data_IF_548970800782
#
_entry.id   IF_548970800782
#
_cell.length_a   1.000
_cell.length_b   1.000
_cell.length_c   1.000
_cell.angle_alpha   90.00
_cell.angle_beta   90.00
_cell.angle_gamma   90.00
#
_symmetry.space_group_name_H-M   'P 1'
#
loop_
_entity.id
_entity.type
_entity.pdbx_description
1 polymer ?
#
# COMPACT_ATOMS: atom_id res chain seq x y z
N UNK A 1 11.87 13.93 -4.51
CA UNK A 1 12.34 13.28 -3.65
C UNK A 1 11.68 12.35 -3.70
N UNK A 2 12.34 11.14 -2.72
CA UNK A 2 11.88 9.72 -3.01
C UNK A 2 10.76 9.28 -1.80
N UNK A 3 9.25 9.46 -1.56
CA UNK A 3 8.30 9.12 -0.62
C UNK A 3 7.90 7.55 -0.60
N UNK A 4 8.20 6.91 0.44
CA UNK A 4 7.20 5.50 0.80
C UNK A 4 6.18 5.72 1.36
N UNK A 5 4.97 5.29 1.01
CA UNK A 5 3.94 4.71 1.41
C UNK A 5 3.54 3.78 2.26
N UNK A 6 2.93 3.50 3.40
CA UNK A 6 2.89 1.89 3.61
C UNK A 6 1.74 1.72 4.35
N UNK A 7 1.03 0.79 4.32
CA UNK A 7 -0.31 0.57 4.76
C UNK A 7 -0.18 -1.14 5.05
N UNK A 8 -1.63 -1.08 5.86
CA UNK A 8 -1.86 -2.58 5.90
C UNK A 8 -2.86 -2.80 4.86
N UNK A 9 -3.38 -4.28 4.46
CA UNK A 9 -3.67 -4.56 3.30
C UNK A 9 -5.10 -4.96 2.74
N UNK A 10 -5.59 -3.72 3.45
CA UNK A 10 -6.98 -3.30 3.04
C UNK A 10 -7.51 -2.37 2.20
N UNK A 11 -8.32 -2.58 1.59
CA UNK A 11 -8.08 -1.11 0.50
C UNK A 11 -9.09 -0.21 0.88
N UNK A 12 -9.72 -0.45 1.84
CA UNK A 12 -9.65 1.21 3.03
C UNK A 12 -9.10 1.76 2.85
N UNK A 13 -7.95 1.48 4.04
CA UNK A 13 -6.89 1.87 4.19
C UNK A 13 -5.66 2.89 3.10
N UNK A 14 -5.68 1.64 1.61
CA UNK A 14 -4.94 2.53 0.68
C UNK A 14 -5.99 3.32 -0.02
N UNK A 15 -7.17 3.80 0.11
CA UNK A 15 -8.22 4.43 -1.16
C UNK A 15 -7.62 5.89 0.06
N UNK A 16 -7.73 5.80 1.43
CA UNK A 16 -7.51 7.46 2.44
C UNK A 16 -6.20 7.52 1.83
N UNK A 17 -5.04 6.93 1.16
CA UNK A 17 -3.46 7.60 0.91
C UNK A 17 -3.54 7.81 -0.82
N UNK A 18 -4.16 7.53 -1.53
CA UNK A 18 -4.30 7.45 -3.05
C UNK A 18 -4.11 8.99 -3.73
N UNK A 19 -5.24 9.55 -3.24
CA UNK A 19 -5.01 11.10 -3.36
C UNK A 19 -3.66 12.27 -3.16
N UNK A 20 -3.35 11.36 -1.70
CA UNK A 20 -2.00 12.25 -1.30
C UNK A 20 -0.63 11.57 -2.05
N UNK A 21 -0.49 10.21 -2.34
CA UNK A 21 0.30 9.65 -3.38
C UNK A 21 0.47 10.42 -4.35
N UNK A 22 -0.69 10.50 -5.21
CA UNK A 22 -0.80 11.04 -6.64
C UNK A 22 -0.21 12.78 -6.35
N UNK A 23 -0.88 13.23 -5.36
CA UNK A 23 -0.84 14.76 -4.87
C UNK A 23 1.00 15.02 -5.44
N UNK A 24 1.81 14.17 -4.39
CA UNK A 24 3.14 13.86 -4.25
C UNK A 24 3.97 13.61 -5.87
N UNK A 25 3.50 12.72 -6.01
CA UNK A 25 3.54 12.34 -7.85
C UNK A 25 3.49 13.65 -8.65
N UNK A 26 2.42 14.42 -8.55
CA UNK A 26 2.24 15.60 -9.39
C UNK A 26 3.25 16.85 -9.07
N UNK A 27 3.66 16.70 -7.70
CA UNK A 27 4.37 17.42 -7.00
C UNK A 27 6.28 17.34 -7.57
N UNK A 28 6.39 16.12 -8.62
CA UNK A 28 7.93 15.46 -9.25
C UNK A 28 8.52 14.75 -7.87
N UNK A 29 8.09 14.23 -6.86
CA UNK A 29 8.16 13.07 -6.52
C UNK A 29 8.52 11.42 -6.91
N UNK A 30 9.42 10.75 -6.31
CA UNK A 30 9.23 9.49 -6.70
C UNK A 30 8.71 8.92 -5.82
N UNK A 31 7.33 8.18 -5.70
CA UNK A 31 6.55 7.61 -4.64
C UNK A 31 6.69 6.28 -5.05
N UNK A 32 6.57 5.48 -4.07
CA UNK A 32 6.28 3.61 -3.73
C UNK A 32 5.53 3.37 -2.93
N UNK A 33 4.72 2.71 -2.94
CA UNK A 33 3.79 2.23 -2.00
C UNK A 33 4.05 0.78 -1.96
N UNK A 34 4.11 0.22 -0.49
CA UNK A 34 4.80 -0.98 0.01
C UNK A 34 3.29 -1.31 1.20
N UNK A 35 3.26 -2.81 0.90
CA UNK A 35 2.19 -3.17 1.42
C UNK A 35 2.13 -5.22 1.61
N UNK A 36 1.65 -5.97 2.10
CA UNK A 36 1.42 -7.24 2.08
C UNK A 36 0.78 -7.50 0.37
N UNK A 37 1.31 -9.16 0.03
CA UNK A 37 0.94 -9.62 -1.03
C UNK A 37 -0.71 -9.29 -1.73
N UNK A 38 -1.80 -9.17 -0.64
CA UNK A 38 -2.78 -8.83 -0.64
C UNK A 38 -3.19 -7.63 -1.31
N UNK A 39 -3.08 -6.50 -1.40
CA UNK A 39 -3.06 -5.25 -1.60
C UNK A 39 -2.59 -5.03 -3.18
N UNK A 40 -1.37 -5.48 -3.66
CA UNK A 40 -0.29 -5.32 -4.18
C UNK A 40 -1.22 -5.18 -5.74
N UNK A 41 -2.71 -5.97 -5.96
CA UNK A 41 -3.38 -5.75 -7.49
C UNK A 41 -4.19 -4.47 -7.05
N UNK A 42 -4.58 -4.12 -5.68
CA UNK A 42 -5.14 -2.61 -5.55
C UNK A 42 -3.99 -1.52 -5.98
N UNK A 43 -3.48 -1.42 -5.04
CA UNK A 43 -2.05 -0.35 -5.14
C UNK A 43 -1.87 -0.26 -7.21
N UNK A 44 -1.97 -1.33 -7.68
CA UNK A 44 -1.68 -0.98 -9.40
C UNK A 44 -2.80 -0.62 -9.87
N UNK A 45 -4.22 -1.31 -9.57
CA UNK A 45 -5.46 -0.61 -9.73
C UNK A 45 -5.62 0.72 -10.00
N UNK A 46 -4.96 1.36 -9.01
CA UNK A 46 -4.91 3.45 -8.52
C UNK A 46 -4.04 3.79 -9.10
N UNK A 47 -3.16 3.10 -10.40
CA UNK A 47 -1.87 3.62 -11.18
C UNK A 47 -0.60 3.93 -10.27
N UNK A 48 -0.71 3.60 -8.99
CA UNK A 48 0.31 3.85 -8.30
C UNK A 48 1.14 2.34 -8.34
N UNK A 49 2.96 2.39 -8.33
CA UNK A 49 3.63 1.61 -8.14
C UNK A 49 3.50 1.05 -6.67
N UNK A 50 4.00 -0.45 -6.51
CA UNK A 50 3.93 -1.14 -5.91
C UNK A 50 5.14 -2.25 -5.17
N UNK A 51 5.64 -1.92 -4.29
CA UNK A 51 6.49 -2.91 -3.34
C UNK A 51 6.06 -3.82 -2.47
N UNK A 52 5.70 -5.02 -3.07
CA UNK A 52 5.18 -6.26 -1.79
C UNK A 52 6.41 -6.44 -1.03
N UNK A 53 6.26 -6.59 0.67
CA UNK A 53 6.26 -6.58 1.54
C UNK A 53 6.02 -7.59 2.87
N UNK A 54 6.48 -8.35 3.27
CA UNK A 54 6.09 -9.04 4.30
C UNK A 54 5.34 -10.13 3.60
N UNK A 55 5.32 -11.62 4.24
CA UNK A 55 4.83 -12.90 3.81
C UNK A 55 2.66 -12.83 3.38
N UNK A 56 2.43 -13.65 2.78
CA UNK A 56 0.89 -13.70 2.17
C UNK A 56 0.46 -13.47 4.02
N UNK A 57 1.08 -14.51 5.11
CA UNK A 57 0.32 -14.79 5.97
C UNK A 57 1.04 -14.14 7.42
N UNK A 58 -0.01 -13.51 7.28
CA UNK A 58 0.25 -12.49 8.78
C UNK A 58 -0.29 -13.39 10.07
N UNK A 59 -0.76 -14.83 9.74
CA UNK A 59 -0.87 -15.37 10.93
C UNK A 59 -0.36 -15.48 11.98
N UNK A 60 0.69 -14.74 12.17
CA UNK A 60 1.39 -14.55 13.45
C UNK A 60 0.67 -13.79 14.46
N UNK A 61 -0.29 -13.11 14.02
CA UNK A 61 -0.64 -11.72 14.50
C UNK A 61 -2.11 -12.68 14.49
N UNK A 62 -2.21 -12.44 16.18
CA UNK A 62 -3.88 -13.28 17.12
C UNK A 62 -4.89 -12.81 16.57
N UNK A 63 -4.76 -11.70 16.39
CA UNK A 63 -6.25 -10.96 15.31
C UNK A 63 -6.21 -10.98 14.55
N UNK A 64 -5.38 -11.63 13.60
CA UNK A 64 -5.78 -11.64 11.77
C UNK A 64 -6.75 -12.55 11.06
N UNK A 65 -7.25 -13.78 12.44
CA UNK A 65 -8.06 -14.83 12.33
C UNK A 65 -9.99 -14.00 12.67
N UNK A 66 -9.79 -13.25 13.33
CA UNK A 66 -11.17 -12.83 14.03
C UNK A 66 -11.61 -11.32 12.93
N UNK A 67 -10.84 -11.34 11.94
CA UNK A 67 -11.47 -9.54 11.10
C UNK A 67 -11.91 -10.67 10.01
#
# INVERSE_FOLDING_TARGET
MRLLFTTWAWPSHLYALVTQAWACRAAGHEVLVASQPALAAEIGRCGLPAAVVAATTSTRWPWCAVM
#
